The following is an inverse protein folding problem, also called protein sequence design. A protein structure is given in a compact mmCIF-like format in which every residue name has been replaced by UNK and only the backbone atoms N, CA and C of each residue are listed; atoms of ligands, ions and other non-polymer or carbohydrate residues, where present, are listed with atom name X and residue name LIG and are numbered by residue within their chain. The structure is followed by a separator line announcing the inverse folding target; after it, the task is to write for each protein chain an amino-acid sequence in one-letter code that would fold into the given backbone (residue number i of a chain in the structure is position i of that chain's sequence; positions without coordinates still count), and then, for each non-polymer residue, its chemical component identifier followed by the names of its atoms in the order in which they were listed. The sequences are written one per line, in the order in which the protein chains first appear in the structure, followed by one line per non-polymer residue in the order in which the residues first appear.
data_IF_057549317530
#
_entry.id   IF_057549317530
#
_cell.length_a   1.000
_cell.length_b   1.000
_cell.length_c   1.000
_cell.angle_alpha   90.00
_cell.angle_beta   90.00
_cell.angle_gamma   90.00
#
_symmetry.space_group_name_H-M   'P 1'
#
loop_
_entity.id
_entity.type
_entity.pdbx_description
1 polymer ?
#
# COMPACT_ATOMS: atom_id res chain seq x y z
N UNK A 1 -2.03 72.64 -16.22
CA UNK A 1 -0.95 71.98 -16.61
C UNK A 1 -0.07 71.50 -15.55
N UNK A 2 0.34 70.48 -15.40
CA UNK A 2 0.24 68.88 -16.34
C UNK A 2 0.01 67.82 -15.65
N UNK A 3 -0.97 67.04 -15.81
CA UNK A 3 -1.32 65.66 -15.59
C UNK A 3 -0.39 64.66 -16.01
N UNK A 4 0.34 63.83 -14.95
CA UNK A 4 1.07 62.54 -15.37
C UNK A 4 0.34 61.66 -15.04
N UNK A 5 -0.55 61.31 -15.74
CA UNK A 5 -0.75 59.60 -15.92
C UNK A 5 0.21 58.62 -15.25
N UNK A 6 -0.55 58.14 -14.16
CA UNK A 6 -0.14 56.99 -13.60
C UNK A 6 -0.36 55.71 -14.48
N UNK A 7 0.31 55.22 -14.98
CA UNK A 7 0.00 53.36 -15.55
C UNK A 7 -0.85 52.27 -14.70
N UNK A 8 -1.69 52.20 -14.94
CA UNK A 8 -2.29 50.80 -14.12
C UNK A 8 -1.82 49.57 -14.73
N UNK A 9 -0.64 49.16 -13.96
CA UNK A 9 -0.29 47.29 -14.43
C UNK A 9 -1.19 46.59 -13.66
N UNK A 10 -1.87 46.07 -14.76
CA UNK A 10 -2.95 44.93 -14.55
C UNK A 10 -2.00 43.94 -14.74
N UNK A 11 -1.53 43.12 -13.59
CA UNK A 11 -0.90 41.68 -13.45
C UNK A 11 -2.08 40.97 -13.74
N UNK A 12 -1.70 40.13 -14.88
CA UNK A 12 -3.00 39.01 -14.98
C UNK A 12 -2.05 37.81 -14.90
N UNK A 13 -2.05 37.50 -13.43
CA UNK A 13 -1.92 36.46 -12.99
C UNK A 13 -2.38 35.04 -13.58
N UNK A 14 -2.10 34.11 -14.68
CA UNK A 14 -2.15 33.37 -15.61
C UNK A 14 -2.07 32.30 -14.75
N UNK A 15 -3.07 31.75 -13.84
CA UNK A 15 -3.12 30.62 -12.84
C UNK A 15 -2.94 29.64 -13.97
N UNK A 16 -2.15 29.09 -14.45
CA UNK A 16 -1.76 27.77 -14.89
C UNK A 16 -2.30 26.54 -14.38
N UNK A 17 -3.45 26.22 -14.39
CA UNK A 17 -3.50 24.74 -13.98
C UNK A 17 -2.92 23.66 -14.66
N UNK A 18 -1.83 23.84 -13.70
CA UNK A 18 -0.97 22.25 -13.87
C UNK A 18 -1.82 21.32 -13.70
N UNK A 19 -2.58 20.71 -14.68
CA UNK A 19 -3.51 19.24 -14.01
C UNK A 19 -2.45 18.40 -13.64
N UNK A 20 -2.03 18.47 -12.38
CA UNK A 20 -2.07 17.00 -12.02
C UNK A 20 -2.22 15.73 -12.68
N UNK A 21 -1.22 15.36 -13.54
CA UNK A 21 -1.55 13.98 -13.89
C UNK A 21 -1.15 13.33 -13.11
N UNK A 22 -2.36 12.37 -12.22
CA UNK A 22 -2.33 11.65 -11.32
C UNK A 22 -1.89 10.21 -12.81
N UNK A 23 -0.30 9.52 -12.87
CA UNK A 23 -0.64 8.67 -13.70
C UNK A 23 -1.60 7.35 -13.37
N UNK A 24 -2.23 7.97 -13.93
CA UNK A 24 -4.00 7.12 -14.73
C UNK A 24 -2.99 5.69 -15.46
N UNK A 25 -2.95 4.72 -14.04
CA UNK A 25 -2.26 3.27 -14.51
C UNK A 25 -3.25 2.78 -15.60
N UNK A 26 -2.99 2.78 -16.49
CA UNK A 26 -3.53 1.69 -17.85
C UNK A 26 -4.11 0.55 -17.58
N UNK A 27 -4.97 0.58 -16.70
CA UNK A 27 -5.63 -0.99 -16.46
C UNK A 27 -6.72 -1.25 -17.73
N UNK A 28 -6.33 -0.87 -18.76
CA UNK A 28 -7.69 -0.77 -19.83
C UNK A 28 -8.35 -2.42 -19.84
N UNK A 29 -7.30 -3.52 -19.41
CA UNK A 29 -8.49 -4.60 -19.54
C UNK A 29 -8.34 -5.58 -18.41
N UNK A 30 -8.32 -5.28 -17.08
CA UNK A 30 -8.78 -5.86 -15.99
C UNK A 30 -10.19 -4.87 -15.91
N UNK A 31 -11.25 -5.80 -15.52
CA UNK A 31 -12.57 -5.52 -14.61
C UNK A 31 -12.33 -4.80 -13.37
N UNK A 32 -12.56 -3.83 -13.07
CA UNK A 32 -12.45 -3.34 -11.53
C UNK A 32 -13.45 -3.85 -10.77
N UNK A 33 -14.25 -4.67 -10.98
CA UNK A 33 -15.03 -5.66 -10.17
C UNK A 33 -13.95 -6.90 -9.54
N UNK A 34 -13.08 -7.16 -9.98
CA UNK A 34 -12.46 -8.58 -9.41
C UNK A 34 -11.12 -7.83 -9.03
N UNK A 35 -10.94 -6.70 -8.53
CA UNK A 35 -9.98 -6.47 -7.84
C UNK A 35 -10.18 -4.82 -6.96
N UNK A 36 -9.37 -4.69 -5.70
CA UNK A 36 -9.43 -3.36 -5.00
C UNK A 36 -8.09 -2.92 -5.03
N UNK A 37 -7.76 -1.53 -5.14
CA UNK A 37 -6.60 -1.43 -5.18
C UNK A 37 -6.69 0.68 -4.62
N UNK A 38 -5.52 0.43 -3.74
CA UNK A 38 -5.42 1.43 -2.94
C UNK A 38 -4.35 2.01 -2.91
N UNK A 39 -4.14 2.97 -3.15
CA UNK A 39 -2.60 3.93 -3.46
C UNK A 39 -2.37 4.10 -1.38
N UNK A 40 -1.03 3.83 -1.04
CA UNK A 40 -0.91 3.43 0.29
C UNK A 40 -0.72 4.97 1.54
N UNK A 41 -0.85 6.43 0.09
CA UNK A 41 -0.71 8.14 0.40
C UNK A 41 -1.75 8.06 0.54
N UNK A 42 -3.05 7.48 0.07
CA UNK A 42 -4.61 7.78 -0.05
C UNK A 42 -5.16 7.59 1.20
N UNK A 43 -4.30 7.65 2.43
CA UNK A 43 -5.15 7.79 3.59
C UNK A 43 -5.98 8.73 3.96
N UNK A 44 -6.70 8.44 5.10
CA UNK A 44 -7.11 9.82 5.95
C UNK A 44 -6.13 9.80 7.94
N UNK A 45 -5.48 8.80 8.06
CA UNK A 45 -5.08 8.49 9.51
C UNK A 45 -3.75 9.58 9.06
N UNK A 46 -4.05 9.96 10.63
CA UNK A 46 -2.29 10.78 11.01
C UNK A 46 -1.13 9.68 10.56
N UNK A 47 -0.57 9.93 10.02
CA UNK A 47 0.80 9.38 9.63
C UNK A 47 1.90 8.42 10.74
N UNK A 48 1.76 9.37 11.65
CA UNK A 48 2.50 9.25 12.83
C UNK A 48 4.17 8.31 12.65
N UNK A 49 4.44 7.74 12.90
CA UNK A 49 6.03 7.09 12.22
C UNK A 49 6.14 6.49 10.48
N UNK A 50 4.99 6.64 10.11
CA UNK A 50 4.80 6.70 8.31
C UNK A 50 5.45 7.97 8.24
N UNK A 51 6.25 8.21 7.13
CA UNK A 51 6.90 8.90 6.05
C UNK A 51 6.00 9.18 5.09
N UNK A 52 5.62 10.19 3.89
CA UNK A 52 5.51 9.97 3.05
C UNK A 52 6.74 10.50 2.68
N UNK A 53 7.26 9.52 0.68
CA UNK A 53 8.29 9.83 0.32
C UNK A 53 8.21 10.21 -0.52
N UNK A 54 8.80 11.33 -1.54
CA UNK A 54 8.07 11.77 -2.75
C UNK A 54 8.78 11.34 -3.80
N UNK A 55 9.21 11.68 -4.95
CA UNK A 55 9.76 12.02 -5.74
C UNK A 55 10.61 12.99 -5.97
N UNK A 56 12.47 12.86 -6.12
CA UNK A 56 13.49 13.67 -5.12
C UNK A 56 13.99 13.68 -4.00
N UNK A 57 12.97 12.93 -2.94
CA UNK A 57 13.68 12.97 -1.74
C UNK A 57 14.99 12.03 -1.85
N UNK A 58 15.86 12.11 -0.95
CA UNK A 58 16.81 11.64 -1.09
C UNK A 58 16.73 9.96 -0.63
N UNK A 59 16.06 9.78 -0.19
CA UNK A 59 15.47 7.88 0.01
C UNK A 59 14.50 7.82 -1.03
N UNK A 60 14.50 8.13 -1.63
CA UNK A 60 13.14 7.94 -2.85
C UNK A 60 13.48 6.81 -3.46
N UNK A 61 13.08 5.43 -3.71
CA UNK A 61 13.03 4.28 -4.32
C UNK A 61 12.56 4.34 -5.80
N UNK A 62 13.22 4.37 -6.50
CA UNK A 62 13.10 4.37 -8.34
C UNK A 62 11.98 3.39 -8.67
N UNK A 63 10.75 3.65 -9.00
CA UNK A 63 10.00 3.06 -10.05
C UNK A 63 8.52 2.41 -9.04
N UNK A 64 8.61 3.00 -8.13
CA UNK A 64 7.17 3.54 -7.31
C UNK A 64 6.17 3.34 -8.45
N UNK A 65 4.58 3.22 -8.17
CA UNK A 65 3.78 3.45 -9.06
C UNK A 65 3.20 5.00 -9.43
N UNK A 66 3.47 5.66 -8.60
CA UNK A 66 3.75 7.16 -8.50
C UNK A 66 4.59 7.53 -8.12
N UNK A 67 4.19 9.07 -7.96
CA UNK A 67 5.44 9.97 -7.24
C UNK A 67 5.68 10.34 -6.02
N UNK A 68 4.75 9.08 -5.04
CA UNK A 68 4.85 9.02 -3.66
C UNK A 68 4.31 7.45 -3.40
N UNK A 69 5.32 6.90 -1.49
CA UNK A 69 4.74 5.89 -0.72
C UNK A 69 5.09 5.88 0.38
N UNK A 70 4.77 4.91 0.90
CA UNK A 70 4.36 5.45 2.72
C UNK A 70 5.75 4.69 2.95
N UNK A 71 6.94 4.88 3.97
CA UNK A 71 7.57 4.40 4.56
C UNK A 71 7.78 4.34 6.13
N UNK A 72 7.91 3.61 7.04
CA UNK A 72 7.84 2.91 8.18
C UNK A 72 9.27 3.42 9.19
N UNK A 73 8.79 4.47 10.11
CA UNK A 73 10.11 4.48 10.51
C UNK A 73 9.83 4.69 12.21
N UNK A 74 8.99 4.30 12.29
CA UNK A 74 9.39 3.50 13.96
C UNK A 74 9.95 2.05 14.39
N UNK A 75 10.20 1.83 15.59
CA UNK A 75 10.19 0.31 15.82
C UNK A 75 11.57 0.57 15.40
N UNK A 76 12.36 -0.88 15.47
CA UNK A 76 13.37 -1.72 15.37
C UNK A 76 13.25 -2.03 13.92
N UNK A 77 14.74 -2.28 12.93
CA UNK A 77 14.50 -2.73 11.72
C UNK A 77 13.73 -4.17 11.49
N UNK A 78 14.22 -5.25 12.47
CA UNK A 78 13.77 -6.72 12.47
C UNK A 78 12.73 -6.90 13.25
N UNK A 79 12.06 -5.72 13.85
CA UNK A 79 10.97 -6.09 14.85
C UNK A 79 10.25 -5.14 15.54
N UNK A 80 9.06 -5.01 15.94
CA UNK A 80 8.55 -4.11 16.89
C UNK A 80 7.06 -4.76 17.42
N UNK A 81 6.27 -4.04 17.87
CA UNK A 81 4.65 -4.14 18.31
C UNK A 81 4.33 -3.45 17.29
N UNK A 82 3.00 -3.71 16.48
CA UNK A 82 2.27 -2.83 15.94
C UNK A 82 2.14 -1.51 16.09
N UNK A 83 2.27 -0.71 15.40
CA UNK A 83 2.67 0.98 15.73
C UNK A 83 1.89 1.59 14.59
N UNK A 84 1.02 3.09 14.62
CA UNK A 84 0.98 4.08 13.38
C UNK A 84 -0.12 3.25 12.96
N UNK A 85 -0.90 2.89 13.64
CA UNK A 85 -2.09 2.63 12.75
C UNK A 85 -2.72 2.87 11.21
N UNK A 86 -2.68 2.98 9.92
CA UNK A 86 -3.53 3.64 9.29
C UNK A 86 -4.41 2.77 8.79
N UNK A 87 -5.34 3.57 8.02
CA UNK A 87 -6.74 3.20 7.92
C UNK A 87 -7.07 3.36 6.66
N UNK A 88 -7.78 2.25 5.83
CA UNK A 88 -8.17 2.53 4.70
C UNK A 88 -9.16 1.80 4.04
N UNK A 89 -10.80 2.54 3.97
CA UNK A 89 -12.10 2.15 3.50
C UNK A 89 -11.82 1.41 2.01
N UNK A 90 -12.82 0.18 2.20
CA UNK A 90 -13.21 0.52 0.74
C UNK A 90 -14.71 -0.95 0.67
N UNK A 91 -15.45 0.13 -0.40
CA UNK A 91 -16.63 -1.23 -0.79
C UNK A 91 -15.57 -2.78 -1.69
N UNK A 92 -16.38 -3.88 -0.98
CA UNK A 92 -16.28 -5.09 -2.40
C UNK A 92 -17.05 -5.00 -3.06
N UNK A 93 -16.06 -4.77 -4.19
CA UNK A 93 -17.33 -4.61 -5.76
C UNK A 93 -18.02 -6.19 -5.70
N UNK A 94 -17.69 -7.06 -5.45
CA UNK A 94 -18.20 -8.15 -5.70
C UNK A 94 -18.40 -8.90 -4.61
N UNK A 95 -19.36 -9.95 -4.53
CA UNK A 95 -19.05 -10.98 -3.38
C UNK A 95 -18.03 -12.06 -4.21
N UNK A 96 -16.87 -12.85 -3.18
CA UNK A 96 -15.77 -13.42 -3.86
C UNK A 96 -14.90 -13.75 -2.45
N UNK A 97 -13.78 -14.64 -2.63
CA UNK A 97 -13.13 -14.99 -2.27
C UNK A 97 -11.54 -13.93 -2.64
N UNK A 98 -10.97 -12.62 -2.04
CA UNK A 98 -9.96 -11.88 -2.44
C UNK A 98 -9.18 -12.11 -1.10
N UNK A 99 -8.04 -12.16 -2.27
CA UNK A 99 -6.30 -12.54 -1.39
C UNK A 99 -5.87 -10.98 -1.69
N UNK A 100 -5.48 -10.44 -0.37
CA UNK A 100 -4.48 -9.31 0.10
C UNK A 100 -2.97 -9.38 -0.37
N UNK A 101 -2.44 -8.85 -1.15
CA UNK A 101 -1.28 -8.08 -1.20
C UNK A 101 -0.62 -6.51 -1.17
N UNK A 102 0.21 -6.46 -1.03
CA UNK A 102 1.18 -5.15 -0.89
C UNK A 102 2.03 -5.24 -1.39
N UNK A 103 2.73 -3.95 -2.19
CA UNK A 103 3.81 -3.81 -3.37
C UNK A 103 3.98 -2.82 -2.22
N UNK A 104 5.54 -3.92 -1.86
CA UNK A 104 6.77 -3.28 -0.97
C UNK A 104 8.07 -2.99 -0.98
N UNK A 105 8.75 -2.38 -0.54
CA UNK A 105 10.26 -2.28 -0.71
C UNK A 105 10.44 -2.27 0.73
N UNK A 106 11.83 -2.24 0.82
CA UNK A 106 12.79 -2.55 1.94
C UNK A 106 14.31 -1.65 1.11
N UNK A 107 14.45 -1.08 2.77
CA UNK A 107 15.71 -0.18 3.13
C UNK A 107 16.47 -0.48 4.27
N UNK A 108 17.60 -1.35 3.88
CA UNK A 108 18.49 -2.49 4.84
C UNK A 108 19.64 -1.05 5.21
N UNK A 109 20.07 -0.16 4.66
CA UNK A 109 21.11 0.37 5.10
C UNK A 109 22.33 -0.36 5.68
N UNK A 110 23.13 -1.33 5.35
CA UNK A 110 23.74 -2.09 5.88
C UNK A 110 23.71 -3.37 6.85
N UNK A 111 21.82 -3.69 7.26
CA UNK A 111 21.38 -4.82 8.22
C UNK A 111 21.12 -5.84 7.19
N UNK A 112 20.69 -6.67 7.92
CA UNK A 112 20.51 -7.99 7.11
C UNK A 112 20.06 -7.95 6.23
N UNK A 113 19.84 -8.87 5.40
CA UNK A 113 18.93 -9.23 3.95
C UNK A 113 17.65 -9.40 4.57
N UNK A 114 17.11 -10.27 5.45
CA UNK A 114 15.92 -10.49 6.14
C UNK A 114 15.19 -9.78 6.64
N UNK A 115 15.52 -8.34 7.28
CA UNK A 115 14.74 -7.41 7.76
C UNK A 115 13.94 -6.72 6.78
N UNK A 116 13.46 -5.56 7.60
CA UNK A 116 12.72 -4.28 7.31
C UNK A 116 11.60 -4.41 6.23
N UNK A 117 11.60 -6.09 6.29
CA UNK A 117 10.38 -6.54 4.88
C UNK A 117 9.00 -7.14 5.73
N UNK A 118 8.61 -6.48 6.62
CA UNK A 118 7.22 -6.84 6.77
C UNK A 118 6.42 -5.91 8.11
N UNK A 119 4.80 -6.17 7.91
CA UNK A 119 4.42 -4.84 8.84
C UNK A 119 3.15 -6.06 9.49
N UNK A 120 2.26 -4.85 10.01
CA UNK A 120 0.97 -5.81 10.68
C UNK A 120 -0.17 -5.23 9.83
N UNK A 121 -1.09 -6.09 9.31
CA UNK A 121 -2.13 -5.75 8.83
C UNK A 121 -3.62 -6.89 9.78
N UNK A 122 -4.61 -5.78 9.40
CA UNK A 122 -6.15 -6.76 10.25
C UNK A 122 -7.20 -5.91 9.31
N UNK A 123 -8.33 -7.22 8.95
CA UNK A 123 -9.90 -6.52 8.63
C UNK A 123 -10.47 -6.44 9.35
N UNK A 124 -11.55 -5.33 9.48
CA UNK A 124 -12.68 -5.06 10.15
C UNK A 124 -13.74 -4.91 8.93
N UNK A 125 -14.97 -5.39 9.02
CA UNK A 125 -16.11 -5.73 8.33
C UNK A 125 -17.14 -7.06 8.39
N UNK A 126 -18.06 -6.93 7.71
CA UNK A 126 -19.04 -8.77 7.88
C UNK A 126 -18.51 -9.31 6.78
N UNK A 127 -17.41 -10.35 7.01
CA UNK A 127 -16.73 -11.11 6.16
C UNK A 127 -16.43 -12.29 6.76
N UNK A 128 -15.92 -13.32 5.94
CA UNK A 128 -15.94 -14.82 6.31
C UNK A 128 -14.37 -15.47 5.93
N UNK A 129 -13.61 -15.97 7.06
CA UNK A 129 -12.05 -16.55 6.27
C UNK A 129 -12.24 -17.61 5.25
N UNK A 130 -11.64 -16.69 3.81
CA UNK A 130 -11.01 -17.85 3.11
C UNK A 130 -9.47 -18.46 2.91
N UNK A 131 -9.08 -18.45 3.87
CA UNK A 131 -7.91 -19.41 4.59
C UNK A 131 -7.34 -20.16 5.73
N UNK A 132 -6.94 -20.74 6.16
CA UNK A 132 -6.56 -21.65 7.11
C UNK A 132 -6.37 -20.60 8.46
N UNK A 133 -6.62 -19.39 8.15
CA UNK A 133 -6.71 -18.43 9.13
C UNK A 133 -8.21 -18.38 9.20
N UNK A 134 -8.33 -18.20 10.77
CA UNK A 134 -9.57 -18.23 10.97
C UNK A 134 -9.90 -16.44 11.20
N UNK A 135 -11.31 -16.62 11.04
CA UNK A 135 -12.05 -15.03 11.03
C UNK A 135 -11.73 -14.08 12.09
N UNK A 136 -11.49 -14.12 13.49
CA UNK A 136 -11.44 -13.83 14.65
C UNK A 136 -9.34 -13.63 14.52
N UNK A 137 -8.73 -14.25 13.86
CA UNK A 137 -7.56 -14.10 14.10
C UNK A 137 -7.11 -13.17 12.59
N UNK A 138 -8.13 -12.86 11.51
CA UNK A 138 -7.86 -12.03 10.48
C UNK A 138 -8.39 -10.53 11.12
N UNK A 139 -8.90 -10.18 12.08
CA UNK A 139 -9.72 -9.45 12.97
C UNK A 139 -8.63 -8.77 13.86
N UNK A 140 -7.51 -9.39 13.90
CA UNK A 140 -6.36 -8.82 14.62
C UNK A 140 -5.15 -9.12 13.82
N UNK A 141 -4.18 -7.86 14.21
CA UNK A 141 -2.73 -7.39 13.95
C UNK A 141 -2.02 -8.88 13.01
N UNK A 142 -2.10 -9.42 12.16
CA UNK A 142 -1.26 -10.59 11.55
C UNK A 142 0.02 -10.21 11.07
N UNK A 143 1.20 -10.63 11.40
CA UNK A 143 2.60 -10.00 10.18
C UNK A 143 2.39 -10.44 8.90
N UNK A 144 2.67 -9.24 7.77
CA UNK A 144 2.51 -9.61 6.29
C UNK A 144 3.95 -9.58 6.34
N UNK A 145 4.25 -10.65 5.21
CA UNK A 145 5.98 -10.27 5.19
C UNK A 145 5.93 -10.29 3.55
N UNK A 146 6.95 -9.71 3.22
CA UNK A 146 7.79 -9.83 1.44
C UNK A 146 7.99 -10.98 1.45
N UNK A 147 7.43 -11.48 0.23
CA UNK A 147 7.67 -12.54 -0.30
C UNK A 147 8.77 -13.14 -0.85
N UNK A 148 9.34 -14.09 -0.63
CA UNK A 148 10.99 -14.47 -0.44
C UNK A 148 11.80 -13.38 -0.15
N UNK A 149 11.45 -13.02 1.37
CA UNK A 149 12.43 -12.00 2.09
C UNK A 149 14.07 -12.17 1.64
N UNK A 150 14.76 -13.27 1.87
CA UNK A 150 16.29 -13.18 1.73
C UNK A 150 16.78 -12.97 0.45
N UNK A 151 15.91 -13.53 -0.26
CA UNK A 151 16.04 -12.93 -2.18
C UNK A 151 15.83 -11.69 -2.76
N UNK A 152 15.05 -11.38 -1.45
CA UNK A 152 14.50 -9.96 -2.87
C UNK A 152 15.80 -8.95 -2.22
N UNK A 153 16.54 -8.34 -3.34
CA UNK A 153 16.85 -7.17 -3.38
C UNK A 153 16.82 -5.94 -2.14
N UNK A 154 17.51 -4.73 -1.75
CA UNK A 154 16.99 -3.55 -1.54
C UNK A 154 16.70 -2.78 -2.31
N UNK A 155 16.02 -1.99 -2.11
CA UNK A 155 15.55 -0.94 -3.21
C UNK A 155 14.53 -1.81 -4.13
N UNK A 156 14.37 -2.66 -4.09
CA UNK A 156 13.28 -3.44 -4.87
C UNK A 156 11.82 -3.41 -4.57
N UNK A 157 10.57 -3.04 -5.80
CA UNK A 157 9.39 -3.25 -5.55
C UNK A 157 8.77 -4.83 -5.88
N UNK A 158 8.41 -5.42 -4.59
CA UNK A 158 8.42 -6.64 -4.27
C UNK A 158 6.56 -6.93 -3.63
N UNK A 159 5.98 -7.17 -3.80
CA UNK A 159 4.95 -8.33 -3.05
C UNK A 159 5.15 -8.86 -1.77
N UNK A 160 4.20 -8.12 -0.94
CA UNK A 160 4.57 -9.05 0.05
C UNK A 160 2.95 -9.21 0.00
N UNK A 161 2.42 -10.87 0.72
CA UNK A 161 1.52 -11.49 0.84
C UNK A 161 1.33 -12.77 1.41
N UNK A 162 2.22 -12.73 2.04
CA UNK A 162 2.42 -13.84 3.55
C UNK A 162 2.13 -13.57 4.72
N UNK A 163 0.80 -14.41 4.94
CA UNK A 163 0.41 -14.29 6.76
C UNK A 163 1.43 -15.00 7.52
N UNK A 164 1.99 -14.89 8.51
CA UNK A 164 2.86 -15.26 9.77
C UNK A 164 1.98 -15.08 10.70
N UNK A 165 1.14 -15.58 11.37
CA UNK A 165 0.57 -15.81 12.67
C UNK A 165 1.28 -16.18 13.89
N UNK A 166 1.54 -17.31 13.27
CA UNK A 166 2.14 -18.48 13.74
C UNK A 166 3.82 -18.21 13.81
N UNK A 167 5.44 -18.37 14.76
CA UNK A 167 6.12 -18.53 14.15
C UNK A 167 6.51 -19.12 12.76
N UNK A 168 6.88 -18.77 12.32
CA UNK A 168 7.60 -20.02 10.89
C UNK A 168 6.48 -20.49 10.20
N UNK A 169 5.01 -20.18 10.46
CA UNK A 169 3.77 -20.82 10.17
C UNK A 169 3.29 -19.86 8.98
N UNK A 170 3.29 -20.02 7.48
CA UNK A 170 3.22 -18.86 6.80
C UNK A 170 1.82 -19.67 6.04
N UNK A 171 0.76 -18.73 5.59
CA UNK A 171 -0.61 -18.40 5.31
C UNK A 171 -0.80 -17.47 4.63
N UNK A 172 -2.33 -17.34 3.85
CA UNK A 172 -2.76 -16.20 2.58
C UNK A 172 -3.79 -15.93 3.94
N UNK A 173 -3.48 -14.02 3.12
CA UNK A 173 -4.78 -13.25 3.76
C UNK A 173 -6.23 -13.40 2.80
N UNK A 174 -7.11 -14.33 2.81
CA UNK A 174 -7.89 -14.49 2.12
C UNK A 174 -9.17 -14.01 2.57
N UNK A 175 -9.85 -12.95 2.14
CA UNK A 175 -10.92 -13.08 2.53
C UNK A 175 -12.46 -13.00 1.98
N UNK A 176 -13.25 -13.64 2.62
CA UNK A 176 -14.99 -13.74 1.71
C UNK A 176 -15.31 -12.76 1.99
N UNK A 177 -15.43 -11.86 0.56
CA UNK A 177 -16.12 -10.50 0.57
C UNK A 177 -17.58 -10.98 0.18
N UNK A 178 -18.55 -10.08 0.61
CA UNK A 178 -19.73 -9.44 0.28
C UNK A 178 -20.02 -8.03 -0.78
N UNK A 179 -20.79 -8.24 -1.71
CA UNK A 179 -20.58 -7.08 -2.65
C UNK A 179 -21.62 -5.92 -2.00
N UNK A 180 -21.19 -4.57 -2.17
CA UNK A 180 -21.74 -3.05 -1.68
C UNK A 180 -21.09 -3.35 0.14
N UNK A 181 -21.10 -4.24 0.84
CA UNK A 181 -20.44 -3.81 2.28
C UNK A 181 -19.39 -3.25 2.17
N UNK A 182 -18.87 -2.15 3.86
CA UNK A 182 -18.23 -1.31 3.84
C UNK A 182 -16.91 -2.58 4.31
N UNK A 183 -15.79 -2.19 4.12
CA UNK A 183 -14.61 -2.76 4.63
C UNK A 183 -13.53 -1.82 5.71
N UNK A 184 -13.13 -2.00 6.39
CA UNK A 184 -11.91 -1.95 6.82
C UNK A 184 -10.23 -2.21 6.93
N UNK A 185 -9.08 -2.21 6.16
CA UNK A 185 -8.00 -2.43 6.21
C UNK A 185 -7.50 -1.61 7.17
N UNK A 186 -6.85 -2.22 8.37
CA UNK A 186 -5.68 -1.47 8.76
C UNK A 186 -4.07 -2.01 9.08
N UNK A 187 -3.40 -1.19 8.37
CA UNK A 187 -2.25 -1.50 8.29
C UNK A 187 -1.42 -0.71 9.28
N UNK A 188 -0.32 -1.63 10.27
CA UNK A 188 0.26 -0.73 11.08
C UNK A 188 1.50 -1.02 11.13
N UNK A 189 3.04 -0.53 11.31
CA UNK A 189 3.87 -0.46 10.79
C UNK A 189 4.38 -1.80 11.98
N UNK A 190 5.70 -2.24 11.43
CA UNK A 190 6.38 -3.54 12.46
C UNK A 190 7.57 -2.44 12.09
N UNK A 191 8.53 -3.55 10.93
CA UNK A 191 9.70 -3.33 10.56
C UNK A 191 9.93 -1.81 10.49
N UNK A 192 11.10 -1.24 10.54
CA UNK A 192 11.45 0.30 10.17
C UNK A 192 11.45 -0.23 9.00
N UNK A 193 12.02 0.85 8.19
CA UNK A 193 12.19 1.39 6.57
C UNK A 193 11.74 0.20 5.92
N UNK A 194 10.55 -0.50 6.04
CA UNK A 194 9.54 -1.01 5.42
C UNK A 194 8.29 -0.11 4.75
N UNK A 195 8.66 -0.20 3.58
CA UNK A 195 7.61 0.71 2.24
C UNK A 195 6.52 0.13 1.74
N UNK A 196 5.99 0.53 1.82
CA UNK A 196 4.80 0.45 0.95
C UNK A 196 4.28 1.12 -0.15
N UNK A 197 4.21 0.92 -1.69
CA UNK A 197 3.49 1.65 -3.05
C UNK A 197 1.93 1.58 -2.56
N UNK A 198 1.73 0.42 -2.96
CA UNK A 198 0.22 -0.17 -3.00
C UNK A 198 -0.61 -0.68 -2.07
N UNK A 199 -2.13 -0.76 -2.08
CA UNK A 199 -2.52 -2.40 -1.23
C UNK A 199 -3.48 -3.06 -2.10
N UNK A 200 -3.30 -4.04 -2.64
CA UNK A 200 -4.20 -4.66 -3.64
C UNK A 200 -4.74 -5.83 -2.92
N UNK A 201 -6.36 -6.12 -3.09
CA UNK A 201 -6.62 -7.08 -2.84
C UNK A 201 -7.88 -7.83 -4.47
N UNK A 202 -7.45 -8.68 -4.56
CA UNK A 202 -7.61 -9.55 -5.93
C UNK A 202 -8.57 -10.54 -5.74
N UNK A 203 -9.61 -11.08 -6.58
CA UNK A 203 -10.66 -11.92 -6.58
C UNK A 203 -9.48 -13.29 -6.96
N UNK A 204 -9.20 -14.66 -6.27
CA UNK A 204 -8.91 -15.69 -6.27
C UNK A 204 -9.78 -16.27 -7.70
N UNK A 205 -10.86 -16.17 -7.82
CA UNK A 205 -11.91 -17.05 -8.82
C UNK A 205 -10.99 -17.08 -10.17
N UNK A 206 -10.79 -15.31 -10.54
CA UNK A 206 -10.26 -14.80 -11.64
C UNK A 206 -8.85 -15.07 -11.87
N UNK A 207 -8.08 -14.93 -11.34
CA UNK A 207 -6.26 -15.07 -11.24
C UNK A 207 -6.03 -15.71 -9.86
N UNK A 208 -5.06 -16.49 -10.66
CA UNK A 208 -4.38 -17.44 -9.90
C UNK A 208 -2.69 -16.48 -9.21
N UNK A 209 -2.73 -16.69 -7.85
CA UNK A 209 -1.25 -16.48 -7.37
C UNK A 209 -0.19 -15.42 -8.25
N UNK A 210 0.18 -16.23 -9.22
CA UNK A 210 1.20 -15.76 -10.17
C UNK A 210 0.96 -15.04 -11.16
N UNK A 211 -0.62 -15.09 -11.32
CA UNK A 211 -0.77 -14.70 -12.79
C UNK A 211 -1.37 -13.32 -11.75
N UNK A 212 -1.86 -12.86 -10.58
CA UNK A 212 -2.16 -11.50 -9.98
C UNK A 212 -0.81 -10.90 -9.84
N UNK A 213 -0.02 -11.70 -9.33
CA UNK A 213 1.56 -10.99 -9.11
C UNK A 213 2.13 -10.37 -10.67
N UNK A 214 2.00 -10.84 -11.78
CA UNK A 214 2.17 -10.28 -12.96
C UNK A 214 1.40 -9.16 -13.61
N UNK A 215 0.28 -9.33 -13.72
CA UNK A 215 -0.54 -8.38 -14.08
C UNK A 215 -1.08 -7.27 -12.96
N UNK A 216 -0.90 -6.89 -11.54
CA UNK A 216 -0.95 -6.16 -11.14
C UNK A 216 0.21 -5.36 -10.39
N UNK A 217 1.50 -6.01 -11.14
CA UNK A 217 2.91 -5.30 -10.58
C UNK A 217 3.17 -3.98 -11.73
N UNK A 218 2.95 -3.07 -10.90
CA UNK A 218 3.37 -1.80 -11.82
C UNK A 218 5.25 -1.72 -12.02
N UNK A 219 5.63 -1.03 -13.05
CA UNK A 219 6.77 -1.13 -13.63
C UNK A 219 7.46 0.52 -13.82
#
# INVERSE_FOLDING_TARGET
MKINKLITIFLLTIFTFLGCKTNQFLRNNINTKDYVFIEAEKTVSDLQKWQLVKKGDQNYIERASGDAYLEFMGNKPITGKPNSPLIYQFTAPTTGDFQLMLMSSKRLEGVKSDWCNDAFVRLSGNFESGSKLSKKALQKNIKILQDGNDETSELQWHWASTAEKDRHVYNKFIYKLIKGEKYTITLSGRSKRFSVDYILLYNTAKFNNQKAKELFKIQ
#
